data_IF_957682032469
#
_entry.id   IF_957682032469
#
_cell.length_a   1.000
_cell.length_b   1.000
_cell.length_c   1.000
_cell.angle_alpha   90.00
_cell.angle_beta   90.00
_cell.angle_gamma   90.00
#
_symmetry.space_group_name_H-M   'P 1'
#
loop_
_entity.id
_entity.type
_entity.pdbx_description
1 polymer ?
#
# COMPACT_ATOMS: atom_id res chain seq x y z
N UNK A 1 -45.43 -6.83 47.53
CA UNK A 1 -44.46 -7.71 46.86
C UNK A 1 -44.92 -8.03 45.46
N UNK A 2 -44.41 -8.28 44.29
CA UNK A 2 -43.02 -7.61 43.69
C UNK A 2 -42.88 -7.07 42.86
N UNK A 3 -41.93 -6.22 43.06
CA UNK A 3 -41.73 -5.22 41.16
C UNK A 3 -40.16 -6.34 40.36
N UNK A 4 -41.21 -7.11 39.14
CA UNK A 4 -39.88 -7.24 38.31
C UNK A 4 -39.17 -6.50 37.80
N UNK A 5 -37.89 -6.32 38.86
CA UNK A 5 -36.54 -5.34 37.45
C UNK A 5 -36.20 -6.55 36.33
N UNK A 6 -36.52 -5.79 34.93
CA UNK A 6 -35.71 -6.54 33.96
C UNK A 6 -34.04 -5.95 34.13
N UNK A 7 -32.72 -7.18 34.05
CA UNK A 7 -31.97 -6.26 34.08
C UNK A 7 -31.64 -5.48 32.52
N UNK A 8 -30.80 -4.32 33.50
CA UNK A 8 -30.63 -2.89 31.94
C UNK A 8 -29.41 -4.05 31.12
N UNK A 9 -29.38 -4.26 30.33
CA UNK A 9 -28.08 -4.41 29.26
C UNK A 9 -27.28 -3.66 29.84
N UNK A 10 -26.34 -4.34 30.13
CA UNK A 10 -24.90 -3.35 30.51
C UNK A 10 -24.40 -3.22 28.86
N UNK A 11 -24.19 -2.22 28.42
CA UNK A 11 -23.93 -1.85 27.14
C UNK A 11 -22.51 -2.35 27.34
N UNK A 12 -22.00 -3.67 26.68
CA UNK A 12 -20.51 -3.81 26.70
C UNK A 12 -19.79 -3.09 26.08
N UNK A 13 -18.96 -2.49 27.17
CA UNK A 13 -17.69 -1.15 26.37
C UNK A 13 -17.18 -1.89 25.85
N UNK A 14 -17.03 -2.40 24.42
CA UNK A 14 -16.93 -2.17 23.21
C UNK A 14 -14.66 -2.09 23.55
N UNK A 15 -14.10 -2.76 23.38
CA UNK A 15 -12.76 -2.01 23.77
C UNK A 15 -12.15 -1.19 23.07
N UNK A 16 -11.59 0.26 23.38
CA UNK A 16 -11.35 0.58 22.12
C UNK A 16 -11.00 0.04 21.28
N UNK A 17 -10.80 0.06 20.01
CA UNK A 17 -10.60 -0.24 18.58
C UNK A 17 -9.13 -0.25 18.61
N UNK A 18 -8.21 -0.24 17.95
CA UNK A 18 -6.91 -0.15 17.26
C UNK A 18 -7.01 1.09 16.69
N UNK A 19 -6.77 2.61 17.31
CA UNK A 19 -7.03 3.43 16.52
C UNK A 19 -5.46 3.90 16.11
N UNK A 20 -5.19 4.02 14.51
CA UNK A 20 -3.41 3.96 14.19
C UNK A 20 -3.47 5.66 14.31
N UNK A 21 -3.63 6.13 14.37
CA UNK A 21 -3.48 7.87 14.37
C UNK A 21 -3.19 8.46 15.81
N UNK A 22 -3.37 7.49 16.90
CA UNK A 22 -3.07 8.40 18.08
C UNK A 22 -1.74 7.07 19.10
N UNK A 23 -0.85 6.18 18.18
CA UNK A 23 0.14 5.47 18.19
C UNK A 23 1.31 6.03 18.67
N UNK A 24 2.25 6.15 19.55
CA UNK A 24 3.83 6.84 19.72
C UNK A 24 4.46 6.25 18.07
N UNK A 25 4.72 7.54 17.82
CA UNK A 25 5.90 7.82 16.58
C UNK A 25 7.23 7.30 17.56
N UNK A 26 7.95 7.15 16.90
CA UNK A 26 9.51 6.18 17.35
C UNK A 26 10.44 6.84 16.26
N UNK A 27 11.88 6.72 16.76
CA UNK A 27 12.57 7.42 15.71
C UNK A 27 12.55 6.69 14.37
N UNK A 28 13.18 6.78 13.42
CA UNK A 28 13.30 6.17 12.47
C UNK A 28 14.99 6.69 11.71
N UNK A 29 15.52 6.05 10.86
CA UNK A 29 16.35 6.23 10.16
C UNK A 29 16.17 7.39 8.93
N UNK A 30 16.80 8.45 9.21
CA UNK A 30 16.99 9.72 8.15
C UNK A 30 17.60 8.84 6.75
N UNK A 31 16.67 9.05 5.44
CA UNK A 31 17.22 8.75 4.17
C UNK A 31 16.68 9.71 3.31
N UNK A 32 17.55 9.23 1.53
CA UNK A 32 18.22 10.66 1.11
C UNK A 32 16.77 10.92 0.51
N UNK A 33 16.69 12.26 0.21
CA UNK A 33 15.78 12.74 -1.00
C UNK A 33 15.81 12.39 -2.33
N UNK A 34 15.10 11.29 -2.80
CA UNK A 34 15.02 11.17 -4.34
C UNK A 34 14.75 12.88 -5.29
N UNK A 35 15.72 12.75 -6.62
CA UNK A 35 15.60 13.37 -7.44
C UNK A 35 14.86 13.59 -8.47
N UNK A 36 14.12 14.72 -9.11
CA UNK A 36 13.27 15.15 -9.42
C UNK A 36 12.75 13.68 -10.76
N UNK A 37 14.31 13.29 -11.53
CA UNK A 37 14.32 12.78 -12.67
C UNK A 37 14.11 11.24 -12.24
N UNK A 38 14.43 11.15 -11.15
CA UNK A 38 14.58 9.30 -11.08
C UNK A 38 12.79 9.20 -10.42
N UNK A 39 11.70 9.92 -10.47
CA UNK A 39 10.19 10.39 -10.10
C UNK A 39 9.63 9.83 -11.58
N UNK A 40 10.21 10.40 -12.68
CA UNK A 40 9.84 10.34 -14.39
C UNK A 40 9.62 8.86 -14.39
N UNK A 41 8.39 8.97 -15.55
CA UNK A 41 7.90 7.69 -16.24
C UNK A 41 8.85 6.87 -16.53
N UNK A 42 10.34 7.37 -17.34
CA UNK A 42 11.02 6.66 -18.24
C UNK A 42 12.32 6.75 -17.16
N UNK A 43 12.05 7.07 -16.29
CA UNK A 43 13.58 6.39 -15.08
C UNK A 43 12.86 4.84 -14.57
N UNK A 44 11.48 5.14 -13.97
CA UNK A 44 10.88 4.36 -13.35
C UNK A 44 10.73 2.58 -14.08
N UNK A 45 10.42 2.89 -15.38
CA UNK A 45 10.45 1.90 -16.60
C UNK A 45 11.74 1.44 -16.60
N UNK A 46 13.15 2.21 -16.57
CA UNK A 46 14.38 1.87 -16.97
C UNK A 46 14.63 1.03 -15.70
N UNK A 47 14.54 1.71 -14.42
CA UNK A 47 14.72 0.80 -13.03
C UNK A 47 14.40 -0.50 -13.31
N UNK A 48 12.83 -0.75 -13.44
CA UNK A 48 12.59 -1.99 -13.79
C UNK A 48 12.82 -3.25 -14.78
N UNK A 49 13.24 -2.54 -15.49
CA UNK A 49 14.00 -3.03 -16.97
C UNK A 49 15.45 -3.47 -16.61
N UNK A 50 15.68 -3.18 -15.68
CA UNK A 50 17.34 -3.99 -15.33
C UNK A 50 17.87 -4.03 -14.21
N UNK A 51 18.45 -5.57 -13.99
CA UNK A 51 18.78 -5.49 -12.02
C UNK A 51 19.15 -4.80 -11.42
N UNK A 52 18.46 -4.91 -10.28
CA UNK A 52 19.08 -3.24 -9.48
C UNK A 52 19.02 -3.97 -8.24
N UNK A 53 20.58 -4.03 -7.51
CA UNK A 53 21.14 -4.51 -6.14
C UNK A 53 20.18 -3.46 -5.09
N UNK A 54 19.34 -4.24 -4.61
CA UNK A 54 18.48 -3.43 -3.61
C UNK A 54 17.78 -4.10 -2.61
N UNK A 55 17.63 -3.70 -1.30
CA UNK A 55 17.12 -4.09 -0.07
C UNK A 55 15.83 -3.65 0.03
N UNK A 56 14.96 -4.35 0.35
CA UNK A 56 13.77 -3.97 0.74
C UNK A 56 13.27 -3.32 2.50
N UNK A 57 12.25 -2.31 2.66
CA UNK A 57 11.99 -1.85 3.71
C UNK A 57 12.90 -2.79 5.16
N UNK A 58 14.07 -1.98 5.18
CA UNK A 58 14.60 -2.97 6.75
C UNK A 58 13.56 -2.82 8.09
N UNK A 59 12.75 -2.36 8.29
CA UNK A 59 12.02 -2.92 9.66
C UNK A 59 11.20 -3.79 9.41
N UNK A 60 10.53 -4.26 8.30
CA UNK A 60 10.15 -5.15 7.32
C UNK A 60 10.66 -6.30 6.60
N UNK A 61 12.15 -7.14 6.50
CA UNK A 61 12.59 -7.47 5.85
C UNK A 61 12.00 -8.99 5.83
N UNK A 62 11.90 -9.13 7.20
CA UNK A 62 10.81 -10.56 7.56
C UNK A 62 9.68 -10.74 6.81
N UNK A 63 8.36 -9.69 7.00
CA UNK A 63 7.68 -9.51 6.00
C UNK A 63 7.75 -9.65 4.52
N UNK A 64 8.90 -9.06 4.28
CA UNK A 64 8.87 -8.86 2.72
C UNK A 64 9.69 -10.38 2.09
N UNK A 65 9.86 -11.03 3.32
CA UNK A 65 10.45 -12.63 2.77
C UNK A 65 9.46 -13.30 2.32
N UNK A 66 8.08 -13.04 1.79
CA UNK A 66 6.72 -14.10 1.39
C UNK A 66 7.18 -14.73 0.05
N UNK A 67 7.46 -14.15 -0.69
CA UNK A 67 7.38 -14.67 -2.01
C UNK A 67 9.33 -15.56 -2.17
N UNK A 68 9.65 -16.04 -0.79
CA UNK A 68 11.05 -16.69 -0.50
C UNK A 68 10.52 -17.65 0.45
N UNK A 69 9.16 -17.68 1.10
CA UNK A 69 9.17 -18.18 2.36
C UNK A 69 7.79 -19.08 1.55
N UNK A 70 7.33 -20.40 2.83
CA UNK A 70 6.29 -20.57 2.31
C UNK A 70 5.36 -20.82 3.75
N UNK A 71 4.57 -19.51 3.28
CA UNK A 71 3.53 -18.98 4.79
C UNK A 71 2.32 -20.20 4.91
N UNK A 72 2.06 -20.53 5.57
CA UNK A 72 0.83 -21.62 5.85
C UNK A 72 -0.12 -21.11 5.94
N UNK A 73 -1.45 -21.36 5.77
CA UNK A 73 -2.62 -20.62 6.44
C UNK A 73 -2.61 -19.02 5.31
N UNK A 74 -2.29 -18.55 5.12
CA UNK A 74 -2.36 -17.33 4.33
C UNK A 74 -3.51 -17.01 3.24
N UNK A 75 -3.96 -16.10 3.16
CA UNK A 75 -4.81 -15.68 1.88
C UNK A 75 -3.51 -14.89 0.65
N UNK A 76 -3.84 -14.97 -0.46
CA UNK A 76 -3.03 -14.68 -1.47
C UNK A 76 -3.26 -13.62 -1.95
N UNK A 77 -2.69 -12.34 -2.33
CA UNK A 77 -3.25 -11.25 -2.63
C UNK A 77 -2.91 -10.11 -3.52
N UNK A 78 -3.35 -9.85 -4.52
CA UNK A 78 -2.34 -8.69 -5.41
C UNK A 78 -3.05 -7.09 -5.68
N UNK A 79 -2.09 -5.99 -5.36
CA UNK A 79 -2.59 -5.01 -5.27
C UNK A 79 -1.32 -4.40 -6.76
N UNK A 80 -2.81 -3.66 -7.25
CA UNK A 80 -2.13 -2.57 -8.42
C UNK A 80 -1.52 -1.15 -7.53
N UNK A 81 -0.22 -1.25 -7.89
CA UNK A 81 0.30 0.46 -7.56
C UNK A 81 0.40 1.04 -8.93
N UNK A 82 -1.02 2.23 -9.07
CA UNK A 82 -0.98 2.74 -10.33
C UNK A 82 -0.46 4.11 -10.36
N UNK A 83 0.66 3.97 -11.14
CA UNK A 83 1.32 5.34 -11.58
C UNK A 83 0.55 5.91 -12.69
N UNK A 84 -0.06 7.28 -12.65
CA UNK A 84 -0.96 8.19 -13.48
C UNK A 84 0.05 9.51 -13.82
N UNK A 85 0.01 9.19 -15.03
CA UNK A 85 0.53 10.45 -15.60
C UNK A 85 -0.71 12.09 -15.47
N UNK A 86 0.23 12.67 -14.98
CA UNK A 86 -0.38 14.45 -15.04
C UNK A 86 0.37 15.32 -14.98
N UNK A 87 0.03 16.47 -15.41
CA UNK A 87 0.60 17.62 -15.74
C UNK A 87 1.63 17.91 -14.87
N UNK A 88 1.68 17.64 -13.82
CA UNK A 88 2.60 18.13 -12.87
C UNK A 88 3.71 17.17 -12.08
N UNK A 89 3.60 15.77 -12.93
CA UNK A 89 4.28 14.59 -12.42
C UNK A 89 3.02 13.36 -12.57
N UNK A 90 3.94 12.08 -12.49
CA UNK A 90 3.34 11.22 -11.60
C UNK A 90 2.37 11.54 -10.46
N UNK A 91 1.49 10.98 -10.65
CA UNK A 91 0.31 10.80 -9.79
C UNK A 91 0.45 8.73 -9.14
N UNK A 92 -0.67 8.61 -7.90
CA UNK A 92 -0.31 7.04 -7.51
C UNK A 92 -2.06 7.79 -7.30
N UNK A 93 -2.98 6.59 -7.56
CA UNK A 93 -4.48 6.17 -7.54
C UNK A 93 -4.23 5.28 -6.03
N UNK A 94 -5.53 6.03 -5.16
CA UNK A 94 -5.88 4.64 -4.00
C UNK A 94 -7.05 4.94 -4.10
N UNK A 95 -7.61 3.69 -3.37
CA UNK A 95 -9.20 3.77 -3.08
C UNK A 95 -9.09 4.04 -1.51
N UNK A 96 -10.38 4.58 -1.26
CA UNK A 96 -10.73 4.93 0.37
C UNK A 96 -11.91 3.86 0.60
N UNK A 97 -11.89 2.38 1.21
CA UNK A 97 -12.91 1.38 1.39
C UNK A 97 -14.12 1.85 2.83
N UNK A 98 -15.47 1.26 1.74
CA UNK A 98 -16.20 1.95 2.08
C UNK A 98 -16.65 1.70 3.79
N UNK A 99 -17.12 2.51 4.26
CA UNK A 99 -17.12 2.42 5.67
C UNK A 99 -17.93 1.37 6.79
N UNK A 100 -18.67 1.10 6.14
CA UNK A 100 -19.69 0.06 6.49
C UNK A 100 -19.19 -1.66 6.51
N UNK A 101 -18.27 -1.85 5.44
CA UNK A 101 -17.35 -3.10 5.36
C UNK A 101 -16.52 -3.51 6.62
N UNK A 102 -17.04 -4.48 6.77
CA UNK A 102 -16.46 -5.44 8.19
C UNK A 102 -14.80 -5.62 8.37
N UNK A 103 -14.35 -5.75 7.71
CA UNK A 103 -13.16 -5.41 7.50
C UNK A 103 -12.19 -4.02 7.14
N UNK A 104 -10.72 -3.62 7.48
CA UNK A 104 -10.51 -2.28 6.94
C UNK A 104 -11.48 -1.49 6.88
N UNK A 105 -12.85 -0.96 7.23
CA UNK A 105 -13.88 0.07 6.93
C UNK A 105 -12.71 1.57 7.08
N UNK A 106 -12.76 2.15 5.77
CA UNK A 106 -12.45 3.40 5.61
C UNK A 106 -11.02 3.80 5.88
N UNK A 107 -9.98 2.76 5.31
CA UNK A 107 -8.63 2.43 5.24
C UNK A 107 -8.39 3.29 3.80
N UNK A 108 -7.61 3.58 3.79
CA UNK A 108 -6.75 4.03 2.13
C UNK A 108 -5.95 2.67 1.41
N UNK A 109 -6.06 2.23 0.45
CA UNK A 109 -5.64 1.04 0.08
C UNK A 109 -4.94 1.70 -1.66
N UNK A 110 -4.45 0.47 -2.01
CA UNK A 110 -4.14 0.33 -3.30
C UNK A 110 -5.55 -0.43 -3.56
N UNK A 111 -5.83 -0.17 -5.26
CA UNK A 111 -6.69 -1.39 -5.56
C UNK A 111 -6.36 -2.66 -5.47
N UNK A 112 -7.02 -3.68 -5.39
CA UNK A 112 -6.58 -5.01 -5.31
C UNK A 112 -7.22 -5.49 -4.48
N UNK A 113 -7.16 -7.05 -4.70
CA UNK A 113 -7.76 -7.89 -3.78
C UNK A 113 -7.33 -9.54 -3.52
N UNK A 114 -8.19 -10.58 -3.33
CA UNK A 114 -7.44 -12.13 -2.98
C UNK A 114 -7.42 -12.42 -4.77
N UNK A 115 -6.36 -13.07 -4.83
CA UNK A 115 -5.75 -13.83 -5.85
C UNK A 115 -6.77 -15.46 -6.15
N UNK A 116 -7.77 -15.09 -6.94
CA UNK A 116 -8.69 -16.20 -7.07
C UNK A 116 -8.43 -17.61 -7.71
N UNK A 117 -8.87 -18.38 -7.41
CA UNK A 117 -8.78 -19.58 -8.56
C UNK A 117 -8.20 -19.45 -10.12
N UNK A 118 -9.55 -18.86 -10.50
CA UNK A 118 -9.34 -18.49 -12.06
C UNK A 118 -8.66 -17.45 -12.52
N UNK A 119 -7.97 -16.64 -11.80
CA UNK A 119 -6.70 -15.74 -12.07
C UNK A 119 -5.52 -16.29 -12.25
N UNK A 120 -5.22 -16.31 -13.57
CA UNK A 120 -3.74 -17.10 -13.91
C UNK A 120 -2.22 -16.75 -12.98
N UNK A 121 -2.38 -15.65 -12.57
CA UNK A 121 -1.33 -15.38 -11.76
C UNK A 121 -2.01 -13.39 -10.74
N UNK A 122 -0.53 -13.13 -9.86
CA UNK A 122 -0.62 -12.02 -9.06
C UNK A 122 -1.08 -10.74 -10.10
N UNK A 123 -0.76 -10.93 -11.50
CA UNK A 123 -1.35 -9.70 -12.00
C UNK A 123 -2.39 -9.59 -12.36
N UNK A 124 -2.74 -11.07 -12.71
CA UNK A 124 -4.05 -11.28 -13.70
C UNK A 124 -4.92 -10.91 -12.49
N UNK A 125 -4.66 -10.81 -11.39
CA UNK A 125 -5.52 -10.68 -9.82
C UNK A 125 -5.68 -9.66 -9.82
N UNK A 126 -4.48 -8.70 -9.70
CA UNK A 126 -4.38 -6.84 -9.45
C UNK A 126 -5.09 -5.96 -10.51
N UNK A 127 -5.20 -6.97 -11.67
CA UNK A 127 -5.67 -6.07 -12.91
C UNK A 127 -7.36 -6.33 -12.76
N UNK A 128 -8.11 -7.58 -13.02
CA UNK A 128 -9.44 -7.76 -12.59
C UNK A 128 -10.03 -7.05 -11.37
N UNK A 129 -9.31 -7.48 -10.39
CA UNK A 129 -9.61 -6.28 -9.24
C UNK A 129 -10.23 -4.51 -9.45
N UNK A 130 -8.89 -4.27 -10.15
CA UNK A 130 -8.93 -2.83 -10.52
C UNK A 130 -9.58 -2.54 -11.02
N UNK A 131 -10.39 -3.26 -12.13
CA UNK A 131 -11.77 -3.16 -12.78
C UNK A 131 -12.69 -2.93 -12.32
N UNK A 132 -13.06 -4.25 -11.42
CA UNK A 132 -14.25 -3.98 -10.81
C UNK A 132 -14.12 -3.40 -9.44
N UNK A 133 -12.82 -2.87 -9.10
CA UNK A 133 -13.44 -1.77 -7.77
C UNK A 133 -13.19 -0.44 -8.65
N UNK A 134 -12.48 0.09 -9.31
CA UNK A 134 -12.28 1.45 -10.03
C UNK A 134 -12.92 1.29 -11.68
N UNK A 135 -13.08 0.64 -12.10
CA UNK A 135 -13.56 0.76 -13.91
C UNK A 135 -12.21 0.56 -14.48
N UNK A 136 -11.17 0.68 -14.08
CA UNK A 136 -9.76 1.30 -14.52
C UNK A 136 -9.88 -0.38 -15.82
N UNK A 137 -10.05 -0.38 -17.00
CA UNK A 137 -9.93 -1.86 -18.02
C UNK A 137 -8.72 -2.24 -18.10
N UNK A 138 -7.86 -3.03 -18.27
CA UNK A 138 -6.48 -3.50 -18.36
C UNK A 138 -5.68 -2.72 -19.34
N UNK A 139 -6.74 -2.41 -20.86
CA UNK A 139 -5.73 -2.03 -21.72
C UNK A 139 -5.27 -1.03 -21.70
N UNK A 140 -5.68 -0.28 -20.72
CA UNK A 140 -5.45 1.56 -20.20
C UNK A 140 -3.87 1.15 -19.15
N UNK A 141 -3.42 0.09 -18.67
CA UNK A 141 -2.69 -0.42 -17.77
C UNK A 141 -1.15 -0.95 -18.32
N UNK A 142 -0.07 -0.07 -18.50
CA UNK A 142 1.21 -0.39 -18.84
C UNK A 142 1.93 -0.89 -17.81
N UNK A 143 1.72 -2.75 -17.99
CA UNK A 143 2.83 -2.90 -16.78
C UNK A 143 4.42 -2.80 -16.90
N UNK A 144 4.59 -2.46 -15.80
CA UNK A 144 6.39 -2.14 -15.39
C UNK A 144 7.01 -3.12 -14.45
N UNK A 145 6.53 -3.91 -13.82
CA UNK A 145 7.36 -4.82 -13.36
C UNK A 145 6.40 -4.71 -11.87
N UNK A 146 6.89 -5.88 -11.21
CA UNK A 146 6.41 -6.37 -9.75
C UNK A 146 7.35 -6.01 -8.63
N UNK A 147 6.84 -6.28 -7.22
CA UNK A 147 7.82 -5.69 -5.51
C UNK A 147 7.69 -7.32 -5.56
N UNK A 148 8.81 -7.12 -4.21
CA UNK A 148 8.41 -8.29 -3.08
C UNK A 148 6.84 -8.21 -2.86
N UNK A 149 6.32 -9.77 -2.57
CA UNK A 149 5.24 -10.11 -1.49
C UNK A 149 5.51 -9.24 -0.35
N UNK A 150 4.37 -8.27 0.39
CA UNK A 150 4.63 -8.24 1.85
C UNK A 150 3.66 -9.00 2.67
N UNK A 151 3.79 -9.61 3.41
CA UNK A 151 2.51 -10.50 4.59
C UNK A 151 2.24 -9.28 5.89
N UNK A 152 1.35 -8.92 5.67
CA UNK A 152 0.28 -8.31 6.57
C UNK A 152 0.35 -8.81 7.80
N UNK A 153 -0.53 -8.30 9.01
CA UNK A 153 -0.66 -8.88 10.36
C UNK A 153 -1.97 -9.24 10.09
N UNK A 154 -3.09 -9.26 9.22
CA UNK A 154 -3.96 -9.83 8.80
C UNK A 154 -4.03 -11.26 7.97
N UNK A 155 -3.05 -11.85 7.76
CA UNK A 155 -2.22 -13.33 7.30
C UNK A 155 -2.51 -13.40 5.63
N UNK A 156 -2.58 -11.97 4.83
CA UNK A 156 -2.53 -11.86 3.74
C UNK A 156 -1.27 -11.54 3.41
N UNK A 157 -1.01 -12.27 1.72
CA UNK A 157 0.31 -11.95 1.38
C UNK A 157 0.12 -10.89 -0.09
N UNK A 158 0.86 -9.64 0.25
CA UNK A 158 0.69 -8.58 -0.73
C UNK A 158 1.27 -8.59 -1.86
N UNK A 159 0.63 -9.12 -3.07
CA UNK A 159 2.08 -9.29 -4.29
C UNK A 159 2.07 -7.65 -4.61
N UNK A 160 2.82 -6.75 -5.15
CA UNK A 160 2.37 -5.34 -5.43
C UNK A 160 2.76 -5.42 -7.00
N UNK A 161 2.15 -5.15 -7.84
CA UNK A 161 2.45 -4.70 -9.17
C UNK A 161 2.54 -3.66 -9.69
N UNK A 162 3.65 -2.83 -10.37
CA UNK A 162 3.55 -1.55 -10.66
C UNK A 162 2.89 -1.44 -12.36
N UNK A 163 2.21 -0.50 -12.31
CA UNK A 163 0.93 -0.15 -13.48
C UNK A 163 1.69 1.63 -14.04
N UNK A 164 2.09 1.83 -15.47
CA UNK A 164 1.61 3.17 -15.83
C UNK A 164 -0.08 3.06 -16.62
N UNK A 165 -0.94 3.65 -15.96
CA UNK A 165 -2.14 4.11 -16.29
C UNK A 165 -2.09 5.37 -17.71
N UNK A 166 -2.26 5.02 -18.61
CA UNK A 166 -2.48 5.93 -19.88
C UNK A 166 -3.72 6.46 -19.89
N UNK A 167 -3.69 7.72 -20.56
CA UNK A 167 -4.84 8.50 -20.64
C UNK A 167 -6.18 7.85 -21.11
N UNK A 168 -7.48 8.02 -21.01
CA UNK A 168 -8.47 8.22 -21.54
C UNK A 168 -9.49 6.72 -20.75
N UNK A 169 -9.30 6.35 -19.84
CA UNK A 169 -10.24 5.66 -18.58
C UNK A 169 -11.28 6.64 -18.25
N UNK A 170 -12.16 6.25 -17.77
CA UNK A 170 -12.92 6.73 -16.82
C UNK A 170 -13.30 5.84 -15.32
N UNK A 171 -12.90 6.77 -14.22
CA UNK A 171 -13.12 6.29 -13.12
C UNK A 171 -14.48 6.05 -12.83
N UNK A 172 -14.68 4.61 -12.39
CA UNK A 172 -16.00 4.13 -11.90
C UNK A 172 -16.23 3.17 -11.02
N UNK A 173 -16.48 3.71 -9.31
CA UNK A 173 -15.92 3.04 -8.39
C UNK A 173 -17.28 2.21 -7.79
N UNK A 174 -16.94 0.93 -7.62
CA UNK A 174 -18.20 -0.09 -7.25
C UNK A 174 -18.03 0.48 -5.40
N UNK A 175 -19.54 1.31 -5.62
CA UNK A 175 -19.84 2.15 -4.45
C UNK A 175 -20.32 1.44 -3.23
N UNK A 176 -20.26 -0.29 -3.36
CA UNK A 176 -20.41 -1.45 -2.42
C UNK A 176 -19.04 -1.39 -1.96
N UNK A 177 -17.95 -1.23 -2.34
CA UNK A 177 -16.71 -1.56 -1.59
C UNK A 177 -15.85 0.05 -1.64
N UNK A 178 -15.96 0.34 -2.80
CA UNK A 178 -15.38 1.72 -2.38
C UNK A 178 -15.54 3.01 -2.35
N UNK A 179 -15.57 3.84 -1.48
CA UNK A 179 -16.41 5.19 -1.02
C UNK A 179 -15.61 6.61 -1.53
N UNK A 180 -14.60 6.61 -1.83
CA UNK A 180 -14.02 7.37 -2.61
C UNK A 180 -12.46 6.81 -3.63
N UNK A 181 -12.45 7.24 -4.52
CA UNK A 181 -10.92 7.08 -5.29
C UNK A 181 -10.13 8.57 -5.65
N UNK A 182 -8.55 8.87 -5.42
CA UNK A 182 -8.04 9.96 -5.39
C UNK A 182 -6.77 9.87 -5.96
N UNK A 183 -5.88 10.63 -6.20
CA UNK A 183 -4.93 10.79 -6.26
C UNK A 183 -3.57 11.42 -5.39
N UNK A 184 -2.48 10.86 -5.17
CA UNK A 184 -1.20 11.67 -4.53
C UNK A 184 -0.36 11.88 -5.48
N UNK A 185 0.37 13.06 -5.22
CA UNK A 185 1.27 12.98 -6.32
C UNK A 185 2.65 12.46 -5.95
N UNK A 186 3.41 11.74 -6.76
CA UNK A 186 4.35 10.75 -6.54
C UNK A 186 5.39 10.91 -5.64
N UNK A 187 5.82 12.33 -6.14
CA UNK A 187 6.74 13.42 -5.18
C UNK A 187 6.41 13.54 -3.40
N UNK A 188 5.20 13.38 -3.31
CA UNK A 188 4.80 13.55 -2.17
C UNK A 188 5.04 12.23 -1.13
N UNK A 189 4.66 11.05 -1.83
CA UNK A 189 4.67 9.84 -1.31
C UNK A 189 6.26 8.93 -1.23
N UNK A 190 7.12 9.92 -2.11
CA UNK A 190 8.63 10.03 -2.01
C UNK A 190 9.31 10.63 -1.11
N UNK A 191 8.36 11.52 -0.36
CA UNK A 191 9.40 12.62 0.45
C UNK A 191 8.82 12.14 1.85
N UNK A 192 10.36 11.08 2.24
CA UNK A 192 10.42 10.44 2.99
C UNK A 192 10.57 11.20 4.81
N UNK A 193 10.42 12.33 4.67
CA UNK A 193 10.68 13.51 5.54
C UNK A 193 8.89 13.37 6.27
N UNK A 194 7.88 13.49 5.03
CA UNK A 194 7.08 12.80 5.88
C UNK A 194 5.88 11.51 6.41
N UNK A 195 6.94 10.82 6.35
CA UNK A 195 6.68 9.43 7.14
C UNK A 195 7.28 8.98 8.36
N UNK A 196 6.45 8.66 9.19
CA UNK A 196 6.21 8.72 10.61
C UNK A 196 6.41 6.38 10.61
N UNK A 197 7.04 6.05 11.45
CA UNK A 197 7.38 5.44 12.07
C UNK A 197 6.69 5.29 13.42
N UNK A 198 5.92 4.40 13.64
CA UNK A 198 4.68 4.09 14.66
C UNK A 198 5.32 3.05 15.24
N UNK A 199 5.16 2.64 16.93
CA UNK A 199 5.28 1.94 17.64
C UNK A 199 3.67 1.26 18.48
N UNK A 200 2.63 0.08 17.90
CA UNK A 200 1.87 -0.14 18.54
C UNK A 200 2.26 -1.02 19.08
N UNK A 201 1.73 -1.05 20.61
CA UNK A 201 1.79 -2.51 21.58
C UNK A 201 0.87 -2.89 21.57
N UNK A 202 1.00 -4.36 21.55
CA UNK A 202 -0.04 -5.40 21.44
C UNK A 202 -0.74 -5.55 22.91
N UNK A 203 -2.06 -6.52 23.00
CA UNK A 203 -2.74 -6.83 24.40
C UNK A 203 -2.36 -7.43 24.43
N UNK A 204 -1.43 -8.71 24.08
CA UNK A 204 -0.73 -10.19 24.74
C UNK A 204 0.45 -10.23 25.05
N UNK A 205 1.27 -8.81 24.74
CA UNK A 205 2.44 -8.17 25.25
C UNK A 205 3.30 -7.84 24.21
N UNK A 206 4.15 -7.27 23.78
CA UNK A 206 5.36 -6.94 22.80
C UNK A 206 4.89 -5.47 21.83
N UNK A 207 4.95 -5.46 21.17
CA UNK A 207 5.09 -4.76 19.94
C UNK A 207 5.19 -4.58 18.61
N UNK A 208 4.02 -3.89 17.11
CA UNK A 208 4.39 -3.73 16.08
C UNK A 208 5.04 -2.77 15.70
N UNK A 209 5.57 -2.36 14.28
CA UNK A 209 5.79 -1.39 13.56
C UNK A 209 4.68 -1.08 12.54
N UNK A 210 4.70 0.19 12.54
CA UNK A 210 3.99 0.83 11.11
C UNK A 210 4.36 2.07 10.52
N UNK A 211 4.44 2.06 9.45
CA UNK A 211 4.48 3.63 9.00
C UNK A 211 3.13 4.15 8.83
N UNK A 212 3.44 5.71 8.60
CA UNK A 212 2.18 6.62 8.07
C UNK A 212 2.63 7.19 7.45
N UNK A 213 2.14 8.17 6.23
CA UNK A 213 2.21 9.26 5.61
C UNK A 213 0.78 10.07 5.58
N UNK A 214 0.62 10.96 5.79
CA UNK A 214 -0.51 12.12 5.91
C UNK A 214 -0.48 13.23 4.95
N UNK A 215 -1.50 12.86 3.83
CA UNK A 215 -1.31 13.70 2.64
C UNK A 215 -3.04 14.67 2.44
N UNK A 216 -2.87 15.95 2.69
CA UNK A 216 -4.38 16.75 3.46
C UNK A 216 -5.13 16.21 4.79
N UNK A 217 -5.97 15.83 4.42
CA UNK A 217 -6.69 14.47 4.94
C UNK A 217 -6.75 13.54 5.08
N UNK A 218 -5.89 12.71 4.24
CA UNK A 218 -5.72 11.19 4.04
C UNK A 218 -4.36 10.51 4.76
N UNK A 219 -4.87 10.24 5.72
CA UNK A 219 -3.83 9.16 6.84
C UNK A 219 -3.79 7.65 6.36
N UNK A 220 -2.66 7.98 5.48
CA UNK A 220 -2.33 6.63 4.72
C UNK A 220 -1.07 5.52 5.57
N UNK A 221 -1.37 4.91 6.42
CA UNK A 221 -0.68 3.92 6.79
C UNK A 221 -1.21 2.68 6.81
N UNK A 222 0.32 1.45 7.68
CA UNK A 222 0.19 0.38 7.60
C UNK A 222 0.56 -0.70 6.13
N UNK A 223 0.31 -1.70 5.65
CA UNK A 223 0.58 -2.67 4.29
C UNK A 223 0.16 -1.07 3.48
N UNK A 224 -0.28 -0.73 2.93
CA UNK A 224 0.15 0.76 1.88
C UNK A 224 1.20 1.27 2.00
N UNK A 225 1.67 2.14 3.50
CA UNK A 225 2.88 2.73 3.86
C UNK A 225 3.56 1.58 3.20
N UNK A 226 3.79 0.64 4.31
CA UNK A 226 4.51 -0.14 3.87
C UNK A 226 5.02 -0.56 2.44
N UNK A 227 4.62 -0.80 1.61
CA UNK A 227 5.01 -0.74 0.00
C UNK A 227 4.99 0.41 -0.53
N UNK A 228 4.95 1.69 0.24
CA UNK A 228 5.37 3.07 -0.08
C UNK A 228 6.41 3.13 0.07
N UNK A 229 6.84 2.96 0.95
CA UNK A 229 8.31 2.73 1.81
C UNK A 229 9.25 1.92 0.60
N UNK A 230 8.96 0.82 0.51
CA UNK A 230 9.37 -0.26 -0.05
C UNK A 230 9.74 0.19 -1.69
N UNK A 231 8.88 0.76 -2.61
CA UNK A 231 8.84 1.52 -3.60
C UNK A 231 10.23 2.48 -3.51
N UNK A 232 10.41 3.17 -2.51
CA UNK A 232 11.43 4.25 -2.36
C UNK A 232 12.02 3.40 -2.36
N UNK A 233 12.42 2.35 -1.69
CA UNK A 233 14.11 1.94 -1.49
C UNK A 233 14.67 1.42 -2.41
N UNK A 234 13.84 0.97 -3.29
CA UNK A 234 13.89 0.54 -4.96
C UNK A 234 14.81 1.66 -5.63
N UNK A 235 13.47 2.74 -5.66
CA UNK A 235 13.87 3.73 -6.22
C UNK A 235 15.37 4.46 -6.05
N UNK A 236 15.88 4.34 -4.68
CA UNK A 236 16.86 4.90 -3.98
C UNK A 236 18.16 4.41 -4.55
N UNK A 237 17.92 3.46 -4.70
CA UNK A 237 19.10 2.02 -5.59
C UNK A 237 19.31 2.16 -6.52
N UNK A 238 18.15 1.87 -7.67
CA UNK A 238 18.17 2.14 -8.90
C UNK A 238 18.93 3.75 -9.19
N UNK A 239 18.32 4.78 -8.62
CA UNK A 239 19.08 5.96 -8.92
C UNK A 239 20.82 6.16 -8.89
N UNK A 240 20.97 5.13 -7.69
CA UNK A 240 22.45 5.76 -6.65
C UNK A 240 23.10 4.54 -7.79
N UNK A 241 22.38 3.26 -8.57
CA UNK A 241 22.91 2.54 -9.74
C UNK A 241 23.31 2.83 -10.89
N UNK A 242 21.95 3.82 -11.29
CA UNK A 242 21.91 3.65 -12.55
C UNK A 242 22.18 5.42 -12.65
N UNK A 243 22.51 6.13 -12.25
CA UNK A 243 22.59 7.45 -11.94
C UNK A 243 24.35 7.65 -11.67
N UNK A 244 24.56 6.97 -10.65
CA UNK A 244 26.21 7.48 -10.65
C UNK A 244 27.13 6.13 -10.84
N UNK A 245 26.90 5.04 -11.41
CA UNK A 245 26.99 4.18 -12.47
C UNK A 245 27.51 4.45 -13.68
N UNK A 246 27.03 5.87 -14.27
CA UNK A 246 27.61 6.57 -15.51
C UNK A 246 28.68 7.64 -15.44
N UNK A 247 29.29 7.71 -14.33
CA UNK A 247 30.25 8.47 -14.45
C UNK A 247 30.93 7.50 -15.28
N UNK A 248 32.44 8.72 -15.89
CA UNK A 248 33.71 7.97 -16.81
C UNK A 248 34.99 7.77 -15.46
#
# INVERSE_FOLDING_TARGET
MSQSILPSRSRRVVPAGFDPLTQPIVQNRALQALSSSSLEPGFIQSAFSCPVDWQVEPVFTESFQADSVQFQNVVQAAVLFPLVQRSDGLHVLFTRRASHLYDHAGQISFPGGRIEPTDHDAIAAALRETHEEIGVAPEYIQLIGTQPCFLTSTRFTMKPVIGLIRPGFTIVPDTTEVAEVFEVPLSVLMDTSLHRLHQANLPEGGHRFYFSLTWKTYFIWGATAALIRNFYHFLAAAETQLVKGKRP
#
